data_IF_185337073152
#
_entry.id   IF_185337073152
#
_cell.length_a   1.000
_cell.length_b   1.000
_cell.length_c   1.000
_cell.angle_alpha   90.00
_cell.angle_beta   90.00
_cell.angle_gamma   90.00
#
_symmetry.space_group_name_H-M   'P 1'
#
loop_
_entity.id
_entity.type
_entity.pdbx_description
1 polymer ?
#
# COMPACT_ATOMS: atom_id res chain seq x y z
N UNK A 1 -1.12 -2.40 20.06
CA UNK A 1 -0.93 -1.40 19.18
C UNK A 1 -2.57 -1.55 18.26
N UNK A 2 -3.45 -0.51 18.68
CA UNK A 2 -5.11 -0.84 17.83
C UNK A 2 -4.93 -0.46 16.05
N UNK A 3 -5.69 -1.16 15.28
CA UNK A 3 -5.90 -0.74 14.19
C UNK A 3 -5.90 0.51 13.96
N UNK A 4 -6.60 1.53 14.62
CA UNK A 4 -6.71 2.65 14.36
C UNK A 4 -5.37 3.84 14.71
N UNK A 5 -4.52 3.55 15.13
CA UNK A 5 -3.12 3.93 14.84
C UNK A 5 -2.19 4.31 14.08
N UNK A 6 -2.32 3.10 13.18
CA UNK A 6 -1.15 2.92 12.25
C UNK A 6 -2.23 3.66 10.77
N UNK A 7 -3.23 3.33 10.72
CA UNK A 7 -4.02 4.02 9.94
C UNK A 7 -3.97 5.62 9.66
N UNK A 8 -4.20 6.16 11.10
CA UNK A 8 -4.06 7.60 11.02
C UNK A 8 -2.41 7.61 11.02
N UNK A 9 -1.30 7.08 10.89
CA UNK A 9 -0.05 7.44 11.12
C UNK A 9 0.56 7.33 9.43
N UNK A 10 -0.53 6.35 8.86
CA UNK A 10 -0.17 5.85 7.64
C UNK A 10 -1.01 7.33 7.19
N UNK A 11 -2.28 7.64 7.04
CA UNK A 11 -2.57 8.80 6.39
C UNK A 11 -1.75 10.37 7.14
N UNK A 12 -1.08 10.37 8.32
CA UNK A 12 -0.69 11.77 8.40
C UNK A 12 0.75 11.46 7.37
N UNK A 13 1.12 10.42 7.13
CA UNK A 13 2.78 10.45 6.52
C UNK A 13 2.13 10.68 4.93
N UNK A 14 1.01 10.99 4.53
CA UNK A 14 0.80 10.94 2.97
C UNK A 14 0.44 12.72 2.98
N UNK A 15 0.20 12.95 4.16
CA UNK A 15 -0.19 15.03 4.25
C UNK A 15 1.52 15.61 3.57
N UNK A 16 2.86 14.48 4.37
CA UNK A 16 4.31 15.25 4.04
C UNK A 16 4.44 14.92 2.47
N UNK A 17 3.52 13.73 1.51
CA UNK A 17 3.70 13.13 0.50
C UNK A 17 2.87 13.40 -0.41
N UNK A 18 2.35 14.75 -0.66
CA UNK A 18 0.91 15.09 -1.42
C UNK A 18 1.35 14.51 -2.80
N UNK A 19 1.86 13.62 -3.37
CA UNK A 19 2.21 12.93 -4.54
C UNK A 19 1.54 11.37 -4.85
N UNK A 20 1.66 11.03 -3.41
CA UNK A 20 1.08 10.06 -3.16
C UNK A 20 -0.23 9.53 -3.14
N UNK A 21 -0.99 10.58 -3.31
CA UNK A 21 -2.57 11.21 -3.24
C UNK A 21 -2.93 11.61 -4.79
N UNK A 22 -1.80 11.66 -5.90
CA UNK A 22 -2.74 12.30 -6.72
C UNK A 22 -3.09 11.78 -7.75
N UNK A 23 -3.45 11.94 -9.46
CA UNK A 23 -3.52 11.15 -10.47
C UNK A 23 -2.72 11.36 -11.60
N UNK A 24 -2.52 10.09 -12.26
CA UNK A 24 -2.20 10.48 -13.63
C UNK A 24 -2.49 11.13 -14.65
N UNK A 25 -1.88 12.18 -15.13
CA UNK A 25 -2.28 12.75 -16.19
C UNK A 25 -1.80 12.67 -17.53
N UNK A 26 -1.68 12.16 -18.64
CA UNK A 26 -1.11 12.03 -20.09
C UNK A 26 -1.94 13.12 -20.78
N UNK A 27 -0.91 14.23 -21.08
CA UNK A 27 -1.27 14.98 -22.11
C UNK A 27 -1.28 14.32 -23.48
N UNK A 28 -2.06 15.49 -24.53
CA UNK A 28 -2.37 14.94 -26.23
C UNK A 28 -0.91 14.97 -26.66
N UNK A 29 0.23 15.41 -26.18
CA UNK A 29 1.36 14.69 -26.76
C UNK A 29 2.38 13.86 -26.33
N UNK A 30 1.38 13.48 -25.12
CA UNK A 30 2.19 11.76 -24.50
C UNK A 30 2.87 12.47 -23.53
N UNK A 31 2.97 13.52 -22.60
CA UNK A 31 3.68 13.68 -21.74
C UNK A 31 2.91 13.56 -19.91
N UNK A 32 3.46 12.96 -19.33
CA UNK A 32 2.91 12.17 -18.23
C UNK A 32 3.05 13.33 -16.96
N UNK A 33 1.83 13.35 -15.92
CA UNK A 33 2.30 14.28 -14.79
C UNK A 33 1.10 13.70 -13.88
N UNK A 34 2.09 14.13 -12.91
CA UNK A 34 1.22 13.79 -11.61
C UNK A 34 0.75 14.90 -11.16
N UNK A 35 -0.68 15.20 -11.23
CA UNK A 35 -1.38 16.45 -10.06
C UNK A 35 -2.22 15.76 -8.89
N UNK A 36 -1.77 16.93 -8.54
CA UNK A 36 -2.86 16.52 -7.02
C UNK A 36 -4.06 17.87 -6.85
N UNK A 37 -4.92 17.10 -6.94
CA UNK A 37 -6.32 17.98 -6.92
C UNK A 37 -6.73 17.79 -5.35
N UNK A 38 -7.05 19.43 -4.35
CA UNK A 38 -7.47 19.54 -3.57
C UNK A 38 -8.90 18.95 -3.06
N UNK A 39 -9.45 19.08 -3.78
CA UNK A 39 -10.77 18.71 -4.50
C UNK A 39 -11.11 17.17 -4.45
N UNK A 40 -10.48 16.57 -4.75
CA UNK A 40 -10.60 15.07 -5.52
C UNK A 40 -9.47 14.18 -5.24
N UNK A 41 -9.23 13.88 -3.87
CA UNK A 41 -7.81 13.19 -3.29
C UNK A 41 -7.81 11.59 -4.13
N UNK A 42 -6.96 10.72 -4.81
CA UNK A 42 -6.90 9.85 -4.83
C UNK A 42 -6.40 8.76 -3.93
N UNK A 43 -7.08 9.15 -2.66
CA UNK A 43 -6.72 8.51 -1.28
C UNK A 43 -6.22 6.75 -1.39
N UNK A 44 -4.92 6.14 -0.52
CA UNK A 44 -4.10 5.29 -0.80
C UNK A 44 -5.48 4.44 -0.12
N UNK A 45 -5.70 2.88 -0.72
CA UNK A 45 -6.27 1.82 -0.14
C UNK A 45 -5.18 1.51 1.43
N UNK A 46 -6.16 1.51 2.53
CA UNK A 46 -5.67 0.96 3.68
C UNK A 46 -6.08 -0.43 3.89
N UNK A 47 -5.71 -1.44 3.73
CA UNK A 47 -6.37 -2.72 4.81
C UNK A 47 -5.50 -3.31 5.67
N UNK A 48 -6.50 -3.84 6.68
CA UNK A 48 -6.07 -4.43 7.92
C UNK A 48 -6.67 -6.01 8.02
N UNK A 49 -5.50 -7.15 8.22
CA UNK A 49 -6.31 -8.72 8.28
C UNK A 49 -5.94 -9.32 9.60
N UNK A 50 -6.41 -10.05 10.03
CA UNK A 50 -5.58 -11.20 10.55
C UNK A 50 -5.35 -12.69 10.10
N UNK A 51 -3.74 -13.07 10.31
CA UNK A 51 -3.58 -14.65 9.95
C UNK A 51 -3.52 -15.41 10.88
N UNK A 52 -3.78 -16.75 10.57
CA UNK A 52 -3.75 -17.75 11.94
C UNK A 52 -2.31 -18.19 11.98
N UNK A 53 -1.35 -17.71 11.15
CA UNK A 53 -0.01 -17.45 11.12
C UNK A 53 1.00 -17.23 12.03
N UNK A 54 1.89 -18.06 12.90
CA UNK A 54 2.48 -17.33 14.13
C UNK A 54 4.36 -16.48 12.92
N UNK A 55 4.63 -15.98 13.76
CA UNK A 55 5.98 -15.17 13.46
C UNK A 55 6.54 -16.39 13.29
N UNK A 56 6.41 -17.33 14.35
CA UNK A 56 7.97 -18.25 14.47
C UNK A 56 7.80 -19.37 13.40
N UNK A 57 6.55 -19.30 12.55
CA UNK A 57 6.53 -20.21 11.11
C UNK A 57 7.11 -19.74 10.31
N UNK A 58 6.95 -18.35 10.05
CA UNK A 58 7.58 -17.56 8.82
C UNK A 58 9.04 -17.54 9.16
N UNK A 59 9.81 -17.48 10.43
CA UNK A 59 11.20 -17.97 10.77
C UNK A 59 11.82 -18.93 10.36
N UNK A 60 11.02 -19.93 10.69
CA UNK A 60 11.47 -21.39 10.48
C UNK A 60 11.18 -21.81 8.75
N UNK A 61 10.40 -20.86 8.12
CA UNK A 61 10.37 -20.68 6.99
C UNK A 61 11.59 -20.09 5.93
N UNK A 62 12.41 -19.49 6.73
CA UNK A 62 13.75 -18.43 6.50
C UNK A 62 12.70 -17.11 5.66
N UNK A 63 11.39 -16.76 5.81
CA UNK A 63 10.53 -15.69 5.53
C UNK A 63 10.50 -16.06 3.59
N UNK A 64 10.66 -17.42 3.26
CA UNK A 64 9.92 -17.21 1.90
C UNK A 64 8.87 -16.74 1.21
N UNK A 65 8.84 -16.27 0.07
CA UNK A 65 7.47 -15.70 -0.39
C UNK A 65 6.28 -17.03 -0.10
N UNK A 66 6.58 -17.91 -0.74
CA UNK A 66 5.69 -18.98 -0.75
C UNK A 66 4.93 -19.38 0.94
N UNK A 67 5.78 -18.38 1.78
CA UNK A 67 5.12 -19.12 3.22
C UNK A 67 4.31 -17.83 3.75
N UNK A 68 3.94 -16.59 2.81
CA UNK A 68 3.58 -15.75 3.52
C UNK A 68 2.42 -16.03 3.83
N UNK A 69 1.42 -15.50 4.74
CA UNK A 69 0.02 -15.64 4.94
C UNK A 69 -0.74 -15.53 3.62
N UNK A 70 -2.19 -16.38 3.41
CA UNK A 70 -2.87 -15.97 2.21
C UNK A 70 -3.74 -14.70 2.53
N UNK A 71 -3.69 -14.01 3.62
CA UNK A 71 -4.21 -12.66 3.70
C UNK A 71 -3.28 -12.05 3.05
N UNK A 72 -1.84 -12.07 2.98
CA UNK A 72 -0.47 -11.18 2.48
C UNK A 72 -0.71 -11.32 1.28
N UNK A 73 -1.40 -12.10 0.31
CA UNK A 73 -1.73 -11.77 -1.12
C UNK A 73 -1.71 -10.08 -1.86
N UNK A 74 -1.33 -9.96 -2.91
CA UNK A 74 -0.98 -8.76 -3.17
C UNK A 74 -2.52 -8.41 -4.34
N UNK A 75 -2.89 -9.45 -4.22
CA UNK A 75 -4.49 -9.30 -4.71
C UNK A 75 -5.68 -8.07 -4.02
N UNK A 76 -5.66 -6.83 -4.99
CA UNK A 76 -6.08 -5.86 -3.53
C UNK A 76 -5.28 -4.73 -3.72
N UNK A 77 -3.97 -4.72 -3.17
CA UNK A 77 -2.82 -4.18 -2.82
C UNK A 77 -1.92 -3.73 -3.60
N UNK A 78 -2.13 -4.55 -4.80
CA UNK A 78 -1.19 -3.96 -6.46
C UNK A 78 -2.43 -2.75 -6.72
N UNK A 79 -1.30 -1.38 -6.89
CA UNK A 79 -1.87 -0.50 -7.41
C UNK A 79 -2.46 -0.64 -8.96
N UNK A 80 -4.15 -1.38 -8.82
CA UNK A 80 -4.71 -1.50 -10.22
C UNK A 80 -5.47 -0.11 -10.23
N UNK A 81 -6.02 -0.05 -11.40
CA UNK A 81 -7.27 1.14 -11.50
C UNK A 81 -8.25 0.60 -11.06
N UNK A 82 -8.93 2.06 -10.74
CA UNK A 82 -10.57 1.76 -10.21
C UNK A 82 -11.26 1.64 -11.30
N UNK A 83 -12.56 1.88 -9.68
CA UNK A 83 -14.11 2.25 -11.05
C UNK A 83 -14.04 3.31 -12.25
N UNK A 84 -12.94 4.58 -11.62
CA UNK A 84 -12.72 6.13 -12.24
C UNK A 84 -11.69 5.80 -13.59
N UNK A 85 -10.65 4.18 -13.94
CA UNK A 85 -9.85 3.88 -14.69
C UNK A 85 -8.47 4.67 -14.20
N UNK A 86 -8.57 5.32 -13.21
CA UNK A 86 -7.38 5.67 -12.42
C UNK A 86 -6.81 4.57 -11.42
N UNK A 87 -4.98 4.67 -11.31
CA UNK A 87 -4.68 4.19 -10.88
C UNK A 87 -3.86 4.70 -9.44
N UNK A 88 -4.44 4.31 -8.50
CA UNK A 88 -3.69 5.12 -7.43
C UNK A 88 -2.60 4.69 -7.06
N UNK A 89 -1.71 6.04 -6.62
CA UNK A 89 -0.10 6.01 -6.48
C UNK A 89 0.36 4.98 -5.22
N UNK A 90 -0.03 5.09 -4.54
CA UNK A 90 -0.09 4.18 -3.25
C UNK A 90 -1.41 3.33 -2.69
N UNK A 91 -0.80 2.06 -2.10
CA UNK A 91 -1.87 1.19 -0.70
C UNK A 91 -0.70 0.29 0.29
N UNK A 92 -1.42 0.55 0.74
CA UNK A 92 -0.80 -0.44 2.18
C UNK A 92 -1.99 -1.50 2.55
N UNK A 93 -1.21 -2.50 3.31
CA UNK A 93 -1.97 -3.65 3.84
C UNK A 93 -1.19 -4.53 4.89
N UNK A 94 -1.68 -4.55 6.12
CA UNK A 94 -1.36 -5.02 6.83
C UNK A 94 -1.98 -6.11 7.67
N UNK A 95 -0.80 -7.50 7.55
CA UNK A 95 -1.33 -8.61 7.92
C UNK A 95 -0.95 -8.79 9.38
N UNK A 96 -1.61 -9.10 10.70
CA UNK A 96 -1.09 -9.37 12.33
C UNK A 96 -1.47 -10.85 12.32
N UNK A 97 -0.01 -11.06 12.57
CA UNK A 97 -0.01 -12.64 12.88
C UNK A 97 -0.22 -12.98 14.02
N UNK A 98 -0.91 -14.53 14.15
CA UNK A 98 -1.35 -15.08 15.38
C UNK A 98 -0.97 -14.52 16.49
N UNK A 99 -2.02 -14.15 17.52
CA UNK A 99 -1.85 -13.79 18.59
C UNK A 99 -0.83 -12.63 18.82
N UNK A 100 -0.93 -11.38 18.04
CA UNK A 100 0.03 -10.43 17.52
C UNK A 100 1.61 -10.80 17.66
N UNK A 101 1.92 -12.15 17.42
CA UNK A 101 3.49 -12.25 17.13
C UNK A 101 4.18 -11.91 16.74
N UNK A 102 3.48 -11.25 15.64
CA UNK A 102 4.23 -10.40 14.36
C UNK A 102 3.33 -9.40 13.08
N UNK A 103 3.82 -8.76 12.35
CA UNK A 103 3.14 -8.28 11.41
C UNK A 103 3.91 -8.53 10.35
N UNK A 104 3.04 -8.50 8.95
CA UNK A 104 3.50 -8.57 8.03
C UNK A 104 3.20 -7.06 7.02
N UNK A 105 3.42 -6.21 7.00
CA UNK A 105 3.64 -4.94 5.79
C UNK A 105 4.03 -5.26 4.46
N UNK A 106 2.63 -4.57 3.79
CA UNK A 106 2.76 -4.53 1.80
C UNK A 106 2.81 -2.95 2.19
N UNK A 107 3.65 -2.37 1.20
CA UNK A 107 2.93 -1.65 0.55
C UNK A 107 3.30 -1.47 -0.82
N UNK A 108 2.42 -1.02 -1.45
CA UNK A 108 2.76 -0.93 -3.53
C UNK A 108 2.41 0.55 -3.68
N UNK A 109 3.39 1.17 -4.48
CA UNK A 109 3.68 2.35 -4.98
C UNK A 109 3.75 2.51 -6.74
N UNK A 110 2.96 3.04 -7.11
CA UNK A 110 3.08 3.30 -8.56
C UNK A 110 4.53 3.92 -9.01
N UNK A 111 5.23 2.90 -9.59
CA UNK A 111 7.00 3.31 -10.36
C UNK A 111 6.89 4.81 -10.52
N UNK A 112 6.12 5.32 -11.49
CA UNK A 112 5.62 6.41 -12.40
C UNK A 112 5.81 7.84 -10.75
N UNK A 113 5.46 7.59 -9.82
CA UNK A 113 5.63 8.63 -8.45
C UNK A 113 6.76 8.67 -8.01
N UNK A 114 7.68 7.49 -7.61
CA UNK A 114 8.77 7.26 -6.49
C UNK A 114 9.54 5.84 -7.02
N UNK A 115 10.74 6.57 -7.67
CA UNK A 115 12.02 5.14 -7.91
C UNK A 115 12.48 4.14 -6.55
N UNK A 116 13.04 2.88 -6.90
CA UNK A 116 13.71 2.11 -5.63
C UNK A 116 14.29 3.08 -4.62
N UNK A 117 15.15 4.12 -5.02
CA UNK A 117 15.80 5.04 -3.91
C UNK A 117 15.05 6.18 -3.22
N UNK A 118 13.95 6.11 -3.46
CA UNK A 118 12.87 7.61 -2.64
C UNK A 118 11.60 6.85 -2.19
N UNK A 119 11.82 5.59 -2.22
CA UNK A 119 11.01 4.75 -1.80
C UNK A 119 11.27 4.12 -0.31
#
# INVERSE_FOLDING_TARGET
MSPKHFCESFYSALLDFPILVGRLEIDGSGHAKVVVDQNNHHIPEFKESLSNMHFRDLQASKFSWDALPKEASFKGVVNTTDSSGDIKPANAHIVRLLNNSGIVLFVSVAHYVVDGISY
#
